data_IF_261364699286
#
_entry.id   IF_261364699286
#
_cell.length_a   1.000
_cell.length_b   1.000
_cell.length_c   1.000
_cell.angle_alpha   90.00
_cell.angle_beta   90.00
_cell.angle_gamma   90.00
#
_symmetry.space_group_name_H-M   'P 1'
#
loop_
_entity.id
_entity.type
_entity.pdbx_description
1 polymer ?
#
# COMPACT_ATOMS: atom_id res chain seq x y z
N UNK A 1 -29.44 0.31 -42.70
CA UNK A 1 -28.27 0.03 -43.82
C UNK A 1 -28.29 -1.01 -45.02
N UNK A 2 -28.26 -0.66 -45.83
CA UNK A 2 -28.54 -1.31 -47.21
C UNK A 2 -27.67 -1.82 -48.37
N UNK A 3 -27.79 -3.31 -48.46
CA UNK A 3 -27.11 -4.21 -49.26
C UNK A 3 -27.51 -4.12 -50.16
N UNK A 4 -27.35 -3.85 -51.80
CA UNK A 4 -27.74 -3.51 -52.94
C UNK A 4 -26.50 -4.05 -53.96
N UNK A 5 -26.49 -5.38 -54.65
CA UNK A 5 -24.97 -6.12 -55.71
C UNK A 5 -24.10 -6.20 -54.77
N UNK A 6 -23.82 -6.06 -53.29
CA UNK A 6 -22.74 -6.22 -52.42
C UNK A 6 -22.91 -7.82 -52.12
N UNK A 7 -21.14 -7.96 -52.03
CA UNK A 7 -21.00 -9.73 -52.04
C UNK A 7 -19.53 -9.22 -50.91
N UNK A 8 -19.66 -10.70 -50.43
CA UNK A 8 -18.91 -11.23 -49.29
C UNK A 8 -18.44 -9.77 -48.53
N UNK A 9 -19.42 -9.69 -47.95
CA UNK A 9 -19.11 -8.11 -46.89
C UNK A 9 -19.46 -8.58 -45.66
N UNK A 10 -18.58 -7.98 -44.90
CA UNK A 10 -18.64 -8.41 -43.50
C UNK A 10 -19.18 -6.98 -42.80
N UNK A 11 -19.92 -7.74 -41.42
CA UNK A 11 -20.53 -6.73 -40.62
C UNK A 11 -20.58 -7.02 -39.75
N UNK A 12 -19.80 -6.40 -38.46
CA UNK A 12 -19.78 -7.18 -37.47
C UNK A 12 -19.11 -6.10 -36.41
N UNK A 13 -19.89 -6.07 -35.34
CA UNK A 13 -19.61 -5.00 -33.44
C UNK A 13 -20.22 -3.67 -34.02
N UNK A 14 -22.01 -4.01 -34.92
CA UNK A 14 -22.01 -2.84 -35.28
C UNK A 14 -23.27 -2.81 -34.21
N UNK A 15 -24.04 -1.30 -34.15
CA UNK A 15 -25.42 -1.00 -33.24
C UNK A 15 -26.26 -0.82 -34.30
N UNK A 16 -27.06 -1.02 -34.80
CA UNK A 16 -28.81 -0.96 -35.04
C UNK A 16 -29.57 -0.71 -34.53
N UNK A 17 -29.56 0.34 -34.22
CA UNK A 17 -30.74 0.88 -33.24
C UNK A 17 -31.48 2.02 -33.28
N UNK A 18 -33.02 2.06 -33.11
CA UNK A 18 -33.92 2.66 -32.96
C UNK A 18 -34.27 2.94 -34.69
N UNK A 19 -34.31 2.24 -35.63
CA UNK A 19 -34.61 2.40 -37.06
C UNK A 19 -35.96 1.88 -37.68
N UNK A 20 -36.65 1.96 -38.58
CA UNK A 20 -37.54 1.41 -39.56
C UNK A 20 -37.35 0.33 -39.60
N UNK A 21 -35.81 0.06 -40.30
CA UNK A 21 -35.35 -1.20 -40.87
C UNK A 21 -33.64 -1.00 -40.45
N UNK A 22 -33.26 -1.78 -39.75
CA UNK A 22 -32.05 -2.09 -39.30
C UNK A 22 -30.91 -2.34 -40.53
N UNK A 23 -30.89 -3.40 -41.01
CA UNK A 23 -30.34 -3.61 -42.24
C UNK A 23 -31.29 -4.28 -43.08
N UNK A 24 -30.98 -3.93 -44.25
CA UNK A 24 -31.52 -4.94 -45.47
C UNK A 24 -30.51 -5.50 -46.51
N UNK A 25 -30.93 -6.78 -46.44
CA UNK A 25 -29.82 -7.37 -47.85
C UNK A 25 -30.63 -8.01 -48.79
N UNK A 26 -30.79 -7.21 -50.11
CA UNK A 26 -31.23 -7.61 -51.43
C UNK A 26 -30.93 -8.79 -51.94
N UNK A 27 -31.68 -8.84 -52.47
CA UNK A 27 -31.99 -10.81 -53.58
C UNK A 27 -30.99 -10.53 -54.62
N UNK A 28 -29.71 -9.52 -55.09
CA UNK A 28 -28.75 -9.34 -55.89
C UNK A 28 -27.75 -9.52 -54.96
N UNK A 29 -27.54 -9.64 -53.33
CA UNK A 29 -26.45 -9.54 -52.92
C UNK A 29 -26.51 -11.09 -52.32
N UNK A 30 -24.95 -11.44 -52.07
CA UNK A 30 -24.85 -12.89 -51.73
C UNK A 30 -23.24 -13.35 -51.05
N UNK A 31 -23.18 -14.39 -50.26
CA UNK A 31 -22.20 -14.34 -49.52
C UNK A 31 -21.62 -13.13 -48.63
N UNK A 32 -22.39 -12.75 -47.89
CA UNK A 32 -22.22 -11.61 -46.99
C UNK A 32 -22.88 -12.66 -45.22
N UNK A 33 -21.75 -11.56 -44.58
CA UNK A 33 -21.70 -12.15 -43.36
C UNK A 33 -22.12 -11.21 -42.66
N UNK A 34 -23.14 -11.55 -41.13
CA UNK A 34 -23.51 -10.73 -40.37
C UNK A 34 -23.86 -11.25 -39.02
N UNK A 35 -22.40 -11.28 -38.56
CA UNK A 35 -22.13 -11.76 -37.11
C UNK A 35 -21.76 -10.82 -36.19
N UNK A 36 -22.21 -10.83 -34.85
CA UNK A 36 -21.94 -9.79 -33.54
C UNK A 36 -22.10 -8.51 -33.92
N UNK A 37 -23.34 -8.55 -34.07
CA UNK A 37 -23.78 -6.69 -34.35
C UNK A 37 -25.16 -7.08 -33.14
N UNK A 38 -25.82 -5.62 -32.87
CA UNK A 38 -26.73 -5.76 -32.23
C UNK A 38 -27.93 -4.80 -32.75
N UNK A 39 -28.99 -5.25 -32.75
CA UNK A 39 -30.36 -5.07 -33.62
C UNK A 39 -31.23 -5.03 -32.65
N UNK A 40 -31.17 -3.32 -32.08
CA UNK A 40 -31.72 -3.18 -30.96
C UNK A 40 -32.84 -1.89 -31.39
N UNK A 41 -34.19 -2.16 -30.82
CA UNK A 41 -35.42 -1.49 -30.86
C UNK A 41 -35.57 -0.56 -32.06
N UNK A 42 -35.58 -1.27 -33.31
CA UNK A 42 -35.99 -1.12 -34.93
C UNK A 42 -37.18 -1.93 -34.80
N UNK A 43 -38.02 -0.81 -35.47
CA UNK A 43 -39.20 -1.60 -36.44
C UNK A 43 -39.88 -2.80 -36.80
N UNK A 44 -38.26 -3.31 -38.03
CA UNK A 44 -38.26 -4.31 -37.90
C UNK A 44 -36.53 -4.48 -38.16
N UNK A 45 -36.21 -5.08 -37.39
CA UNK A 45 -34.65 -6.05 -37.26
C UNK A 45 -33.66 -6.20 -38.24
N UNK A 46 -34.18 -6.52 -39.27
CA UNK A 46 -33.95 -6.72 -40.54
C UNK A 46 -34.14 -7.67 -41.65
N UNK A 47 -33.92 -7.39 -42.58
CA UNK A 47 -34.59 -7.54 -44.14
C UNK A 47 -33.61 -8.55 -45.17
N UNK A 48 -33.66 -9.86 -44.83
CA UNK A 48 -32.58 -10.73 -45.90
C UNK A 48 -33.16 -11.17 -46.91
N UNK A 49 -33.04 -10.93 -48.06
CA UNK A 49 -34.03 -11.95 -49.42
C UNK A 49 -33.11 -12.62 -49.77
N UNK A 50 -32.13 -12.60 -49.55
CA UNK A 50 -31.13 -14.11 -50.46
C UNK A 50 -30.74 -14.56 -48.91
N UNK A 51 -29.99 -16.21 -49.45
CA UNK A 51 -29.38 -16.69 -48.36
C UNK A 51 -27.86 -15.74 -48.41
N UNK A 52 -27.61 -15.71 -47.05
CA UNK A 52 -26.39 -14.68 -46.55
C UNK A 52 -25.77 -15.70 -45.01
N UNK A 53 -25.42 -15.76 -44.64
CA UNK A 53 -24.58 -16.44 -43.25
C UNK A 53 -25.17 -14.62 -42.35
N UNK A 54 -25.89 -15.35 -41.04
CA UNK A 54 -26.67 -14.55 -40.12
C UNK A 54 -26.55 -15.17 -39.27
N UNK A 55 -25.79 -14.94 -37.51
CA UNK A 55 -25.56 -15.46 -36.67
C UNK A 55 -24.51 -15.05 -35.49
N UNK A 56 -24.81 -15.80 -34.13
CA UNK A 56 -24.33 -14.89 -33.42
C UNK A 56 -24.67 -13.11 -33.11
N UNK A 57 -25.90 -13.00 -33.70
CA UNK A 57 -26.48 -11.75 -33.48
C UNK A 57 -27.44 -11.51 -32.19
N UNK A 58 -27.12 -9.87 -31.70
CA UNK A 58 -28.05 -9.52 -30.42
C UNK A 58 -29.19 -9.23 -31.20
N UNK A 59 -30.65 -9.76 -30.41
CA UNK A 59 -31.79 -9.44 -31.05
C UNK A 59 -32.69 -8.50 -30.00
N UNK A 60 -33.16 -7.52 -30.05
CA UNK A 60 -34.17 -6.90 -28.60
C UNK A 60 -35.49 -7.75 -28.47
N UNK A 61 -35.80 -8.24 -29.37
CA UNK A 61 -37.24 -9.36 -29.60
C UNK A 61 -36.53 -10.56 -29.52
N UNK A 62 -35.90 -11.29 -29.14
CA UNK A 62 -35.04 -12.35 -29.02
C UNK A 62 -36.08 -12.72 -27.53
N UNK A 63 -36.65 -13.58 -28.01
CA UNK A 63 -37.85 -14.42 -27.19
C UNK A 63 -37.35 -15.85 -26.65
N UNK A 64 -36.21 -16.48 -26.98
CA UNK A 64 -35.75 -17.90 -26.79
C UNK A 64 -35.07 -18.20 -25.26
N UNK A 65 -34.74 -18.96 -25.52
CA UNK A 65 -34.00 -19.90 -24.25
C UNK A 65 -32.43 -19.69 -24.21
N UNK A 66 -31.88 -20.07 -22.83
CA UNK A 66 -30.44 -20.04 -22.87
C UNK A 66 -30.30 -20.52 -21.61
N UNK A 67 -30.37 -22.03 -21.77
CA UNK A 67 -30.34 -23.13 -21.07
C UNK A 67 -28.96 -23.03 -20.48
N UNK A 68 -27.61 -23.22 -20.36
CA UNK A 68 -26.64 -22.98 -20.16
C UNK A 68 -25.88 -21.92 -19.57
N UNK A 69 -26.44 -20.68 -20.03
CA UNK A 69 -26.26 -19.81 -19.20
C UNK A 69 -25.13 -19.11 -20.07
N UNK A 70 -24.66 -19.73 -20.37
CA UNK A 70 -23.20 -19.32 -21.72
C UNK A 70 -23.49 -17.70 -22.54
N UNK A 71 -24.60 -17.22 -22.66
CA UNK A 71 -24.87 -15.89 -23.10
C UNK A 71 -25.33 -16.25 -24.62
N UNK A 72 -25.25 -17.44 -25.24
CA UNK A 72 -25.65 -17.53 -26.97
C UNK A 72 -26.93 -18.65 -26.28
N UNK A 73 -28.37 -18.26 -26.83
CA UNK A 73 -29.08 -18.67 -27.11
C UNK A 73 -29.55 -20.31 -27.53
N UNK A 74 -29.99 -20.88 -27.34
CA UNK A 74 -30.37 -22.50 -27.24
C UNK A 74 -31.48 -22.71 -29.08
N UNK A 75 -32.26 -21.15 -28.48
CA UNK A 75 -33.34 -21.60 -29.45
C UNK A 75 -33.18 -20.17 -30.83
N UNK A 76 -33.06 -20.92 -32.27
CA UNK A 76 -32.66 -20.12 -33.30
C UNK A 76 -33.68 -19.24 -33.37
N UNK A 77 -33.31 -18.12 -33.81
CA UNK A 77 -33.74 -16.69 -34.06
C UNK A 77 -34.34 -16.50 -35.59
N UNK A 78 -35.34 -16.69 -36.17
CA UNK A 78 -35.86 -16.34 -37.26
C UNK A 78 -36.03 -14.82 -38.03
N UNK A 79 -34.71 -15.00 -38.94
CA UNK A 79 -34.44 -13.60 -39.40
C UNK A 79 -35.62 -13.15 -40.65
N UNK A 80 -36.13 -11.97 -40.13
CA UNK A 80 -37.16 -11.71 -41.27
C UNK A 80 -36.51 -11.31 -42.56
N UNK A 81 -37.43 -11.27 -43.55
CA UNK A 81 -36.85 -11.02 -44.76
C UNK A 81 -37.38 -12.57 -45.93
N UNK A 82 -37.33 -12.56 -47.32
CA UNK A 82 -37.87 -13.60 -48.08
C UNK A 82 -36.56 -14.96 -48.12
N UNK A 83 -35.72 -14.62 -47.64
CA UNK A 83 -34.47 -15.93 -47.59
C UNK A 83 -34.73 -17.43 -46.71
N UNK A 84 -35.60 -17.24 -45.75
CA UNK A 84 -35.87 -17.92 -44.40
C UNK A 84 -34.38 -18.09 -43.78
N UNK A 85 -33.89 -17.54 -43.56
CA UNK A 85 -32.56 -18.18 -43.06
C UNK A 85 -32.85 -17.75 -41.06
N UNK A 86 -32.24 -18.67 -40.01
CA UNK A 86 -32.52 -18.23 -39.34
C UNK A 86 -30.88 -17.44 -38.17
N UNK A 87 -30.92 -17.29 -37.59
CA UNK A 87 -29.42 -16.75 -36.50
C UNK A 87 -29.98 -18.10 -35.51
N UNK A 88 -28.58 -19.28 -35.91
CA UNK A 88 -28.84 -20.17 -34.96
C UNK A 88 -28.23 -20.24 -33.57
N UNK A 89 -27.68 -19.09 -33.44
CA UNK A 89 -26.85 -18.59 -32.32
C UNK A 89 -27.21 -17.22 -31.92
N UNK A 90 -28.24 -17.01 -31.26
CA UNK A 90 -28.61 -15.47 -31.54
C UNK A 90 -28.14 -15.09 -29.65
N UNK A 91 -27.84 -13.93 -29.36
CA UNK A 91 -27.15 -13.70 -28.62
C UNK A 91 -27.66 -13.03 -27.35
N UNK A 92 -27.56 -13.44 -26.46
CA UNK A 92 -28.63 -12.84 -25.33
C UNK A 92 -28.39 -11.68 -24.52
N UNK A 93 -26.83 -11.08 -24.67
CA UNK A 93 -26.60 -9.92 -24.40
C UNK A 93 -26.03 -9.24 -24.95
N UNK A 94 -26.31 -7.78 -25.06
CA UNK A 94 -25.69 -7.09 -26.20
C UNK A 94 -23.71 -7.11 -26.83
N UNK A 95 -23.05 -7.44 -27.87
CA UNK A 95 -21.65 -7.83 -27.83
C UNK A 95 -21.13 -6.54 -28.29
N UNK A 96 -21.20 -5.85 -26.96
CA UNK A 96 -20.34 -4.45 -26.42
C UNK A 96 -19.42 -4.59 -25.73
N UNK A 97 -17.97 -3.74 -26.12
CA UNK A 97 -17.16 -3.40 -25.11
C UNK A 97 -17.87 -2.96 -23.84
N UNK A 98 -17.15 -3.58 -22.46
CA UNK A 98 -17.67 -3.13 -21.38
C UNK A 98 -17.08 -1.26 -21.55
N UNK A 99 -17.50 -0.48 -20.47
CA UNK A 99 -17.25 0.81 -20.45
C UNK A 99 -16.75 1.37 -19.31
N UNK A 100 -15.78 2.00 -19.17
CA UNK A 100 -15.24 2.54 -18.28
C UNK A 100 -16.38 3.73 -17.74
N UNK A 101 -17.23 3.60 -16.15
CA UNK A 101 -17.80 4.91 -15.65
C UNK A 101 -17.12 6.02 -15.31
N UNK A 102 -15.99 6.27 -14.95
CA UNK A 102 -14.82 6.96 -15.20
C UNK A 102 -13.98 6.43 -15.79
N UNK A 103 -13.05 6.42 -16.98
CA UNK A 103 -12.05 6.13 -17.14
C UNK A 103 -10.40 6.04 -15.81
N UNK A 104 -10.05 5.35 -15.67
CA UNK A 104 -8.76 5.53 -15.21
C UNK A 104 -7.90 6.77 -15.09
N UNK A 105 -7.59 7.33 -14.41
CA UNK A 105 -6.66 8.88 -14.54
C UNK A 105 -5.56 8.26 -13.56
N UNK A 106 -4.42 9.10 -13.90
CA UNK A 106 -3.12 9.28 -13.10
C UNK A 106 -3.35 9.44 -11.19
N UNK A 107 -2.61 9.00 -10.46
CA UNK A 107 -2.91 8.84 -9.63
C UNK A 107 -1.47 9.56 -8.82
N UNK A 108 -1.36 10.24 -7.91
CA UNK A 108 -0.14 10.73 -6.74
C UNK A 108 -0.46 10.22 -5.61
N UNK A 109 0.61 9.71 -4.33
CA UNK A 109 0.55 9.04 -3.50
C UNK A 109 1.62 9.09 -2.55
N UNK A 110 1.61 9.64 -1.38
CA UNK A 110 2.89 9.92 -0.52
C UNK A 110 3.52 8.85 -0.19
N UNK A 111 4.14 8.84 -0.19
CA UNK A 111 5.24 7.34 0.12
C UNK A 111 5.07 6.94 1.82
N UNK A 112 5.01 5.40 1.99
CA UNK A 112 4.86 4.98 3.24
C UNK A 112 3.17 4.20 3.01
N UNK A 113 2.27 4.96 2.18
CA UNK A 113 1.01 4.83 2.36
C UNK A 113 0.95 3.82 1.16
N UNK A 114 -0.29 2.90 1.51
CA UNK A 114 -0.44 2.24 0.77
C UNK A 114 -1.45 2.47 -0.76
N UNK A 115 -1.64 1.68 -1.61
CA UNK A 115 -2.37 2.25 -2.67
C UNK A 115 -3.60 1.33 -2.70
N UNK A 116 -4.44 2.09 -2.86
CA UNK A 116 -5.77 1.27 -3.61
C UNK A 116 -6.66 2.41 -4.35
N UNK A 117 -6.81 1.61 -5.20
CA UNK A 117 -7.92 2.34 -6.46
C UNK A 117 -9.00 1.44 -7.14
N UNK A 118 -10.61 1.81 -6.93
CA UNK A 118 -11.32 1.14 -7.22
C UNK A 118 -11.88 1.80 -8.80
N UNK A 119 -12.44 0.56 -9.94
CA UNK A 119 -12.78 0.93 -10.76
C UNK A 119 -14.20 0.32 -10.69
N UNK A 120 -14.78 1.44 -11.66
CA UNK A 120 -16.34 0.92 -11.95
C UNK A 120 -16.17 0.95 -13.25
N UNK A 121 -16.98 -0.13 -13.91
CA UNK A 121 -17.36 -0.61 -14.92
C UNK A 121 -19.02 -0.85 -15.07
N UNK A 122 -19.18 -0.53 -16.64
CA UNK A 122 -20.99 -0.81 -17.13
C UNK A 122 -20.70 -1.52 -18.29
N UNK A 123 -21.27 -2.93 -18.13
CA UNK A 123 -21.12 -3.81 -19.48
C UNK A 123 -22.72 -4.24 -19.62
N UNK A 124 -23.40 -4.58 -21.06
CA UNK A 124 -24.48 -5.51 -21.37
C UNK A 124 -24.26 -6.53 -21.18
N UNK A 125 -23.06 -7.35 -21.30
CA UNK A 125 -22.84 -8.80 -21.32
C UNK A 125 -22.26 -8.82 -20.09
N UNK A 126 -21.86 -9.98 -19.41
CA UNK A 126 -21.43 -10.54 -17.63
C UNK A 126 -20.28 -10.05 -18.00
N UNK A 127 -19.25 -9.76 -17.15
CA UNK A 127 -17.92 -9.55 -17.09
C UNK A 127 -17.65 -11.32 -16.43
N UNK A 128 -16.58 -11.69 -17.57
CA UNK A 128 -15.82 -12.64 -17.22
C UNK A 128 -14.46 -12.66 -17.16
N UNK A 129 -13.83 -11.34 -17.09
CA UNK A 129 -12.36 -11.78 -16.84
C UNK A 129 -12.08 -10.04 -16.81
N UNK A 130 -10.90 -10.14 -15.82
CA UNK A 130 -9.91 -8.61 -15.64
C UNK A 130 -8.74 -8.74 -15.21
N UNK A 131 -8.02 -7.78 -15.71
CA UNK A 131 -6.66 -7.89 -15.13
C UNK A 131 -6.06 -6.55 -15.41
N UNK A 132 -4.26 -7.03 -14.62
CA UNK A 132 -3.23 -5.67 -14.85
C UNK A 132 -1.97 -6.37 -15.30
N UNK A 133 -1.50 -5.09 -15.68
CA UNK A 133 0.40 -5.64 -16.68
C UNK A 133 1.44 -5.87 -15.47
N UNK A 134 1.12 -5.62 -14.14
CA UNK A 134 1.88 -5.70 -13.27
C UNK A 134 1.87 -6.22 -11.76
N UNK A 135 1.45 -7.96 -12.37
CA UNK A 135 0.56 -8.81 -10.89
C UNK A 135 1.85 -8.62 -9.82
N UNK A 136 3.07 -8.40 -9.93
CA UNK A 136 4.21 -8.49 -9.28
C UNK A 136 4.19 -7.32 -7.99
N UNK A 137 3.73 -5.95 -8.49
CA UNK A 137 3.63 -4.79 -7.22
C UNK A 137 1.91 -4.61 -6.96
N UNK A 138 1.18 -5.46 -8.01
CA UNK A 138 0.04 -4.97 -7.71
C UNK A 138 -1.13 -6.03 -7.88
N UNK A 139 -1.95 -6.30 -7.45
CA UNK A 139 -3.64 -7.22 -7.30
C UNK A 139 -4.93 -6.52 -7.48
N UNK A 140 -5.84 -6.92 -8.76
CA UNK A 140 -7.14 -6.70 -8.42
C UNK A 140 -8.26 -7.31 -8.21
N UNK A 141 -9.19 -7.32 -7.49
CA UNK A 141 -10.06 -8.07 -7.08
C UNK A 141 -10.88 -8.19 -8.09
N UNK A 142 -11.78 -9.06 -7.65
CA UNK A 142 -13.52 -9.61 -8.37
C UNK A 142 -14.38 -8.44 -8.65
N UNK A 143 -14.31 -7.11 -7.60
CA UNK A 143 -14.41 -5.82 -7.96
C UNK A 143 -14.10 -4.71 -8.19
N UNK A 144 -13.26 -5.48 -8.75
CA UNK A 144 -11.92 -4.40 -10.13
C UNK A 144 -11.31 -3.17 -8.39
N UNK A 145 -10.92 -3.85 -7.74
CA UNK A 145 -10.04 -2.95 -6.60
C UNK A 145 -9.03 -3.08 -6.80
N UNK A 146 -7.90 -1.67 -7.50
CA UNK A 146 -6.77 -2.24 -6.98
C UNK A 146 -5.99 -2.38 -5.97
N UNK A 147 -5.46 -2.95 -5.61
CA UNK A 147 -4.15 -2.83 -4.85
C UNK A 147 -2.81 -2.74 -4.56
N UNK A 148 -1.74 -2.19 -4.08
CA UNK A 148 -0.31 -2.75 -3.62
C UNK A 148 -0.18 -3.82 -3.17
N UNK A 149 0.59 -4.53 -3.76
CA UNK A 149 1.17 -5.67 -2.68
C UNK A 149 1.98 -5.29 -1.46
N UNK A 150 2.73 -4.44 -1.54
CA UNK A 150 3.68 -4.13 -0.75
C UNK A 150 3.78 -2.57 -0.83
N UNK A 151 4.31 -1.74 0.55
CA UNK A 151 4.93 -0.37 0.46
C UNK A 151 5.24 -0.07 -1.36
N UNK A 152 5.38 1.10 -1.85
CA UNK A 152 5.58 0.91 -3.14
C UNK A 152 6.57 2.49 -2.88
N UNK A 153 7.96 2.09 -3.33
CA UNK A 153 9.37 2.88 -3.02
C UNK A 153 8.80 4.07 -4.20
N UNK A 154 9.42 5.34 -3.96
CA UNK A 154 9.38 6.63 -4.94
C UNK A 154 9.40 6.53 -6.22
N UNK A 155 8.70 6.79 -7.11
CA UNK A 155 8.82 6.29 -8.71
C UNK A 155 7.94 6.54 -9.17
N UNK A 156 7.89 6.42 -10.70
CA UNK A 156 7.09 6.22 -11.37
C UNK A 156 6.15 4.94 -12.31
N UNK A 157 4.87 4.27 -12.09
CA UNK A 157 4.98 2.95 -12.45
C UNK A 157 3.02 3.31 -13.20
N UNK A 158 3.50 2.72 -14.64
CA UNK A 158 2.75 3.02 -15.50
C UNK A 158 2.22 1.49 -15.05
N UNK A 159 0.61 1.38 -15.21
CA UNK A 159 -0.26 0.41 -14.99
C UNK A 159 -1.25 0.58 -16.03
N UNK A 160 -1.52 -0.95 -17.31
CA UNK A 160 -2.47 -1.33 -17.79
C UNK A 160 -3.45 -1.96 -17.25
N UNK A 161 -4.63 -2.09 -17.71
CA UNK A 161 -5.53 -3.02 -16.89
C UNK A 161 -6.60 -3.05 -17.85
N UNK A 162 -7.53 -4.43 -18.38
CA UNK A 162 -8.15 -4.46 -19.16
C UNK A 162 -9.30 -4.89 -18.00
N UNK A 163 -10.71 -5.70 -18.97
CA UNK A 163 -11.64 -6.17 -18.70
C UNK A 163 -12.59 -6.56 -19.84
N UNK A 164 -12.97 -7.72 -19.36
CA UNK A 164 -13.29 -8.81 -20.66
C UNK A 164 -14.46 -8.59 -20.26
N UNK A 165 -15.88 -9.37 -21.34
CA UNK A 165 -17.33 -10.04 -20.78
C UNK A 165 -16.87 -11.27 -21.64
N UNK A 166 -18.43 -11.86 -21.09
CA UNK A 166 -18.10 -13.16 -21.75
C UNK A 166 -18.07 -13.43 -23.16
N UNK A 167 -18.45 -12.56 -24.00
CA UNK A 167 -17.87 -12.42 -25.42
C UNK A 167 -16.77 -12.55 -25.83
N UNK A 168 -15.65 -12.40 -24.67
CA UNK A 168 -14.23 -11.96 -25.19
C UNK A 168 -13.89 -10.66 -25.67
N UNK A 169 -14.85 -9.34 -25.38
CA UNK A 169 -14.53 -8.46 -25.91
C UNK A 169 -14.18 -7.70 -24.47
N UNK A 170 -13.06 -6.90 -24.77
CA UNK A 170 -12.05 -6.23 -24.08
C UNK A 170 -12.29 -4.82 -24.14
N UNK A 171 -12.46 -4.18 -23.14
CA UNK A 171 -11.54 -2.32 -22.53
C UNK A 171 -10.85 -2.49 -21.48
N UNK A 172 -9.61 -1.78 -22.36
CA UNK A 172 -8.44 -1.43 -21.77
C UNK A 172 -8.39 0.10 -21.51
N UNK A 173 -7.49 0.14 -20.36
CA UNK A 173 -6.98 1.55 -20.15
C UNK A 173 -5.32 1.76 -19.02
N UNK A 174 -4.91 2.43 -19.65
CA UNK A 174 -3.80 3.04 -18.76
C UNK A 174 -3.48 3.98 -18.12
N UNK A 175 -3.00 4.22 -17.03
CA UNK A 175 -2.22 5.37 -15.90
C UNK A 175 -1.39 5.42 -14.89
N UNK A 176 -0.73 6.19 -14.80
CA UNK A 176 0.80 6.47 -13.68
C UNK A 176 0.10 6.42 -12.60
N UNK A 177 0.65 5.61 -11.94
CA UNK A 177 0.72 5.78 -10.33
C UNK A 177 1.97 6.28 -9.79
N UNK A 178 2.56 7.74 -9.37
CA UNK A 178 3.46 8.69 -8.88
C UNK A 178 3.63 8.41 -7.41
N UNK A 179 5.15 7.80 -6.70
CA UNK A 179 5.01 7.85 -5.10
C UNK A 179 5.57 8.59 -5.52
N UNK A 180 5.58 10.38 -4.44
CA UNK A 180 6.05 11.45 -3.62
C UNK A 180 6.61 11.27 -2.28
N UNK A 181 7.61 11.93 -2.06
CA UNK A 181 7.54 12.65 -0.80
C UNK A 181 7.17 14.05 -0.74
N UNK A 182 6.22 13.78 0.43
CA UNK A 182 5.90 15.76 0.77
C UNK A 182 5.77 15.99 1.96
N UNK A 183 6.14 14.65 3.04
CA UNK A 183 6.01 14.76 4.50
C UNK A 183 7.08 15.42 4.97
N UNK A 184 7.67 16.20 6.07
CA UNK A 184 8.91 16.15 6.58
C UNK A 184 9.12 14.98 8.12
N UNK A 185 9.91 14.87 8.18
CA UNK A 185 10.61 13.48 9.22
C UNK A 185 9.58 14.07 10.34
N UNK A 186 9.73 12.84 10.82
CA UNK A 186 9.25 12.94 12.10
C UNK A 186 10.81 13.05 13.16
N UNK A 187 10.16 13.79 14.46
CA UNK A 187 11.22 13.58 15.48
C UNK A 187 10.65 13.77 17.18
N UNK A 188 11.08 13.00 17.77
CA UNK A 188 10.64 13.02 19.45
C UNK A 188 11.25 14.85 19.75
N UNK A 189 10.82 14.49 21.01
CA UNK A 189 11.33 16.07 22.27
C UNK A 189 11.16 15.53 23.35
N UNK A 190 12.54 15.30 23.29
CA UNK A 190 13.13 14.76 24.37
C UNK A 190 13.15 16.43 25.65
N UNK A 191 12.99 16.21 26.80
CA UNK A 191 12.98 17.00 27.78
C UNK A 191 14.48 17.27 28.13
N UNK A 192 14.49 18.93 28.80
CA UNK A 192 15.59 19.37 29.08
C UNK A 192 16.41 18.56 30.58
N UNK A 193 17.66 18.59 30.26
CA UNK A 193 18.58 17.84 31.38
C UNK A 193 19.19 19.29 32.26
N UNK A 194 19.19 18.83 33.52
CA UNK A 194 19.75 19.30 34.61
C UNK A 194 20.64 17.75 35.24
N UNK A 195 22.06 17.92 34.98
CA UNK A 195 23.71 17.03 35.16
C UNK A 195 24.32 17.31 35.97
N UNK A 196 24.51 16.23 37.14
CA UNK A 196 25.73 16.93 37.71
C UNK A 196 26.98 16.80 37.51
N UNK A 197 27.88 18.06 37.44
CA UNK A 197 29.34 17.96 37.19
C UNK A 197 29.86 16.52 37.58
N UNK A 198 30.74 15.86 36.72
CA UNK A 198 31.18 14.84 36.76
C UNK A 198 30.80 13.78 36.64
N UNK A 199 29.49 13.87 36.52
CA UNK A 199 28.48 12.47 36.52
C UNK A 199 28.92 11.81 35.33
N UNK A 200 28.89 10.01 34.91
CA UNK A 200 29.00 9.86 33.30
C UNK A 200 27.28 8.97 33.28
N UNK A 201 27.90 8.34 32.07
CA UNK A 201 26.51 7.77 31.53
C UNK A 201 24.89 8.64 31.01
N UNK A 202 25.31 9.99 31.11
CA UNK A 202 24.37 10.86 30.48
C UNK A 202 24.25 11.05 29.24
N UNK A 203 23.12 11.07 28.22
CA UNK A 203 22.93 10.92 26.85
C UNK A 203 21.64 11.85 26.91
N UNK A 204 21.57 11.88 25.72
CA UNK A 204 20.40 12.58 24.94
C UNK A 204 19.97 11.25 24.17
N UNK A 205 18.61 11.00 24.17
CA UNK A 205 18.18 9.95 23.06
C UNK A 205 16.62 10.58 22.55
N UNK A 206 16.99 10.91 21.22
CA UNK A 206 16.06 10.53 20.24
C UNK A 206 15.12 9.81 19.23
N UNK A 207 14.19 9.83 18.77
CA UNK A 207 13.19 8.55 18.39
C UNK A 207 13.11 9.91 16.90
N UNK A 208 13.20 9.04 15.65
CA UNK A 208 13.68 9.37 14.31
C UNK A 208 12.61 8.73 13.77
N UNK A 209 11.94 9.44 12.41
CA UNK A 209 11.25 8.16 11.22
C UNK A 209 10.87 9.19 10.04
N UNK A 210 11.07 8.66 8.51
CA UNK A 210 10.28 9.07 7.82
C UNK A 210 10.58 7.83 6.46
N UNK A 211 9.88 8.19 5.78
CA UNK A 211 9.73 7.00 4.72
C UNK A 211 10.85 6.81 3.25
N UNK A 212 11.45 8.31 3.46
CA UNK A 212 12.81 8.65 2.65
C UNK A 212 13.86 9.35 3.26
N UNK A 213 14.71 8.59 4.36
CA UNK A 213 15.32 9.23 5.50
C UNK A 213 16.44 9.72 4.15
N UNK A 214 17.30 11.21 4.93
CA UNK A 214 18.63 11.58 3.98
C UNK A 214 19.73 11.14 5.02
N UNK A 215 19.61 12.42 5.76
CA UNK A 215 20.95 12.29 6.98
C UNK A 215 20.45 13.34 8.15
N UNK A 216 20.99 13.55 9.22
CA UNK A 216 20.49 14.45 10.17
C UNK A 216 22.26 15.23 10.71
N UNK A 217 22.13 16.34 10.98
CA UNK A 217 23.08 16.85 11.74
C UNK A 217 23.06 17.40 13.46
N UNK A 218 24.10 18.02 13.94
CA UNK A 218 24.04 17.74 14.98
C UNK A 218 25.29 19.30 15.81
N UNK A 219 24.13 19.93 16.07
CA UNK A 219 24.61 21.06 16.83
C UNK A 219 24.05 21.43 18.09
N UNK A 220 25.49 22.67 18.73
CA UNK A 220 25.64 22.91 19.74
C UNK A 220 25.93 24.64 19.91
N UNK A 221 25.08 24.72 20.88
CA UNK A 221 25.08 26.22 20.55
C UNK A 221 25.01 27.17 19.83
N UNK A 222 23.77 26.37 18.27
CA UNK A 222 23.84 26.85 17.51
C UNK A 222 24.86 26.73 16.30
N UNK A 223 25.82 26.21 16.56
CA UNK A 223 27.09 25.89 15.55
C UNK A 223 27.51 24.24 15.45
N UNK A 224 28.43 23.78 14.58
CA UNK A 224 28.06 22.17 13.56
C UNK A 224 28.86 21.47 15.08
N UNK A 225 28.39 20.81 15.69
CA UNK A 225 29.49 19.51 16.23
C UNK A 225 30.76 19.14 15.86
N UNK A 226 30.70 18.77 14.63
CA UNK A 226 31.55 18.09 13.56
C UNK A 226 32.25 18.85 12.40
N UNK A 227 33.18 18.92 11.77
CA UNK A 227 33.46 19.17 10.90
C UNK A 227 32.62 18.86 9.64
N UNK A 228 32.41 17.22 9.91
CA UNK A 228 31.63 16.53 8.97
C UNK A 228 30.06 16.80 9.72
N UNK A 229 29.15 17.93 9.23
CA UNK A 229 28.16 17.78 10.26
C UNK A 229 26.77 17.59 9.32
N UNK A 230 27.03 16.62 8.55
CA UNK A 230 26.02 15.63 7.55
C UNK A 230 26.38 14.15 8.10
N UNK A 231 25.13 13.37 8.75
CA UNK A 231 25.58 12.17 9.05
C UNK A 231 24.24 11.13 8.21
N UNK A 232 24.85 10.37 7.92
CA UNK A 232 23.96 9.90 7.00
C UNK A 232 22.84 8.83 7.89
N UNK A 233 21.57 8.98 7.23
CA UNK A 233 20.58 8.59 7.91
C UNK A 233 19.55 7.54 6.38
N UNK A 234 19.61 6.02 6.64
CA UNK A 234 19.05 5.40 5.63
C UNK A 234 18.11 4.33 6.65
N UNK A 235 18.62 3.95 7.78
CA UNK A 235 17.67 3.16 8.16
C UNK A 235 16.23 4.20 9.36
N UNK A 236 14.96 3.47 9.00
CA UNK A 236 14.20 4.35 9.96
C UNK A 236 13.37 3.21 10.04
N UNK A 237 12.17 3.28 11.01
CA UNK A 237 12.69 4.47 12.36
C UNK A 237 13.91 4.21 13.10
N UNK A 238 14.59 5.01 13.74
CA UNK A 238 15.69 5.17 14.16
C UNK A 238 15.90 5.96 15.54
N UNK A 239 16.89 5.43 16.71
CA UNK A 239 17.19 5.78 17.57
C UNK A 239 18.55 6.67 17.76
N UNK A 240 18.55 8.24 17.80
CA UNK A 240 19.85 8.91 18.19
C UNK A 240 20.18 8.67 19.36
N UNK A 241 21.39 8.42 19.79
CA UNK A 241 21.67 8.48 21.03
C UNK A 241 22.76 9.42 20.78
N UNK A 242 23.11 10.63 21.70
CA UNK A 242 24.06 11.60 22.02
C UNK A 242 24.82 11.52 23.39
N UNK A 243 26.05 11.18 23.44
CA UNK A 243 26.73 10.93 24.80
C UNK A 243 27.29 12.37 25.14
N UNK A 244 26.72 12.72 26.84
CA UNK A 244 27.07 13.83 26.94
C UNK A 244 28.29 13.93 27.84
N UNK A 245 29.13 13.11 28.01
CA UNK A 245 30.03 12.90 29.83
C UNK A 245 31.41 13.44 29.19
N UNK A 246 31.75 13.93 27.85
CA UNK A 246 32.41 15.03 27.44
C UNK A 246 31.96 16.52 27.93
N UNK A 247 31.25 16.56 27.76
CA UNK A 247 30.50 17.94 27.79
C UNK A 247 30.43 17.99 29.50
N UNK A 248 29.53 17.30 30.11
CA UNK A 248 29.04 17.61 31.81
C UNK A 248 30.34 17.46 32.46
N UNK A 249 31.68 16.77 31.87
CA UNK A 249 32.86 16.74 32.29
C UNK A 249 33.90 18.78 32.12
N UNK A 250 33.67 19.01 30.85
CA UNK A 250 34.31 20.05 30.32
C UNK A 250 33.35 21.41 30.93
N UNK A 251 32.14 21.42 31.12
CA UNK A 251 31.58 22.19 31.70
C UNK A 251 31.99 22.96 32.84
N UNK A 252 31.66 24.05 33.20
CA UNK A 252 31.70 24.65 34.62
C UNK A 252 30.27 24.41 35.22
N UNK A 253 29.59 24.70 36.73
CA UNK A 253 28.87 24.19 37.43
C UNK A 253 28.30 25.69 37.22
N UNK A 254 27.08 25.75 36.89
CA UNK A 254 25.59 26.67 36.26
C UNK A 254 26.09 26.95 34.71
N UNK A 255 27.04 26.63 34.43
CA UNK A 255 26.99 26.52 32.71
C UNK A 255 25.49 25.86 32.10
N UNK A 256 24.74 26.50 30.69
CA UNK A 256 23.86 26.23 30.42
C UNK A 256 24.27 25.97 28.96
N UNK A 257 23.94 24.48 28.19
CA UNK A 257 24.40 24.65 26.37
C UNK A 257 23.28 23.95 26.02
N UNK A 258 23.10 23.83 24.82
CA UNK A 258 21.66 23.78 23.98
C UNK A 258 22.46 22.37 22.89
N UNK A 259 21.93 21.45 22.81
CA UNK A 259 21.92 20.47 21.34
C UNK A 259 20.85 20.45 20.74
N UNK A 260 21.00 20.41 19.62
CA UNK A 260 19.73 20.67 18.69
C UNK A 260 20.45 19.60 17.55
N UNK A 261 19.40 18.40 17.18
CA UNK A 261 19.09 17.69 16.25
C UNK A 261 18.20 17.89 15.04
N UNK A 262 18.55 18.23 14.30
CA UNK A 262 17.88 18.22 12.64
C UNK A 262 18.03 16.73 12.13
N UNK A 263 17.13 16.98 11.00
CA UNK A 263 16.83 15.60 10.60
C UNK A 263 16.70 16.29 8.92
N UNK A 264 17.02 15.64 8.29
CA UNK A 264 16.50 15.67 6.13
C UNK A 264 16.13 13.87 5.91
N UNK A 265 15.03 14.81 5.11
CA UNK A 265 15.03 13.87 4.09
C UNK A 265 15.47 13.72 2.72
N UNK A 266 15.19 13.05 1.93
CA UNK A 266 15.73 13.35 0.64
C UNK A 266 14.98 14.25 -0.68
N UNK A 267 13.92 14.96 -0.02
CA UNK A 267 12.53 15.43 -0.53
C UNK A 267 13.10 17.10 -0.37
N UNK A 268 14.45 17.21 0.61
CA UNK A 268 14.46 18.57 1.33
C UNK A 268 13.85 19.31 2.17
N UNK A 269 12.50 18.27 3.18
CA UNK A 269 11.93 18.50 4.09
C UNK A 269 12.65 18.33 5.06
N UNK A 270 12.58 19.17 6.33
CA UNK A 270 13.55 18.67 7.31
C UNK A 270 12.72 19.25 9.09
N UNK A 271 12.90 18.78 10.12
CA UNK A 271 12.57 18.86 11.27
C UNK A 271 13.91 18.70 12.27
N UNK A 272 13.40 19.57 13.85
CA UNK A 272 14.57 19.79 14.27
C UNK A 272 13.95 19.90 16.14
N UNK A 273 14.84 19.36 16.92
CA UNK A 273 14.49 19.54 18.28
C UNK A 273 15.55 19.98 18.96
N UNK A 274 15.24 20.82 20.29
CA UNK A 274 16.39 21.30 20.85
C UNK A 274 16.24 20.18 22.13
N UNK A 275 17.55 20.32 23.03
CA UNK A 275 17.68 19.94 24.31
C UNK A 275 18.54 20.77 24.98
N UNK A 276 18.03 21.62 26.21
CA UNK A 276 18.79 22.16 26.80
C UNK A 276 19.36 21.72 27.72
N UNK A 277 20.79 21.98 28.54
CA UNK A 277 21.63 20.94 29.14
C UNK A 277 22.29 21.77 30.44
N UNK A 278 21.66 22.01 31.69
CA UNK A 278 22.63 22.95 32.63
C UNK A 278 23.11 22.15 33.42
N UNK A 279 24.27 22.19 34.00
CA UNK A 279 25.34 21.79 34.90
C UNK A 279 25.51 22.36 36.23
N UNK A 280 25.02 21.34 37.20
CA UNK A 280 24.76 21.78 38.61
C UNK A 280 25.74 20.68 39.46
N UNK A 281 26.17 21.31 41.10
CA UNK A 281 26.91 20.78 41.98
C UNK A 281 26.19 19.49 41.90
N UNK A 282 27.92 18.86 42.31
CA UNK A 282 27.16 17.47 42.59
C UNK A 282 27.31 17.07 43.87
N UNK A 283 25.88 16.65 44.53
CA UNK A 283 24.94 15.94 45.62
C UNK A 283 25.81 15.72 46.73
N UNK A 284 26.30 16.22 47.47
CA UNK A 284 27.07 15.84 48.70
C UNK A 284 26.93 14.98 49.25
N UNK A 285 27.09 13.49 49.04
CA UNK A 285 26.57 12.45 50.00
C UNK A 285 27.18 12.40 51.43
N UNK A 286 26.38 13.05 52.62
CA UNK A 286 27.10 13.10 54.02
C UNK A 286 27.29 11.39 54.50
N UNK A 287 28.17 11.01 54.05
CA UNK A 287 28.09 9.46 55.02
C UNK A 287 28.41 9.72 56.51
N UNK A 288 27.42 9.82 56.92
CA UNK A 288 27.58 9.99 58.99
C UNK A 288 28.58 8.71 59.24
N UNK A 289 29.19 8.06 59.13
CA UNK A 289 30.00 7.14 60.22
C UNK A 289 29.85 7.43 61.42
N UNK A 290 28.32 6.75 62.17
CA UNK A 290 28.34 6.64 63.71
C UNK A 290 29.12 5.59 63.75
N UNK A 291 31.08 6.16 64.36
CA UNK A 291 31.46 5.33 65.30
C UNK A 291 31.11 5.20 66.47
N UNK A 292 30.17 3.85 66.50
CA UNK A 292 29.65 3.18 68.02
C UNK A 292 31.17 2.68 68.85
N UNK A 293 31.52 3.96 69.36
CA UNK A 293 32.39 3.36 70.53
C UNK A 293 31.79 2.09 71.56
N UNK A 294 32.24 1.19 70.79
CA UNK A 294 32.09 -0.41 71.69
C UNK A 294 33.18 -0.44 72.98
N UNK A 295 32.52 0.13 74.47
CA UNK A 295 33.08 0.35 75.42
C UNK A 295 33.52 -1.30 75.64
N UNK A 296 34.28 -2.43 76.08
CA UNK A 296 34.75 -3.20 76.31
C UNK A 296 33.91 -3.79 77.30
N UNK A 297 33.11 -5.19 77.40
CA UNK A 297 32.63 -5.88 78.42
C UNK A 297 32.85 -7.02 78.03
N UNK A 298 33.00 -7.67 78.82
CA UNK A 298 34.01 -9.22 78.41
C UNK A 298 32.52 -10.04 77.93
N UNK A 299 32.76 -10.87 76.76
CA UNK A 299 32.47 -12.11 76.68
C UNK A 299 30.46 -12.34 76.78
N UNK A 300 30.34 -11.63 75.25
CA UNK A 300 28.69 -12.42 74.52
C UNK A 300 29.34 -11.85 72.81
N UNK A 301 29.06 -12.99 72.08
CA UNK A 301 28.92 -12.20 70.37
C UNK A 301 27.25 -11.71 70.48
N UNK A 302 27.66 -10.10 70.06
CA UNK A 302 26.69 -9.99 69.64
C UNK A 302 26.70 -9.61 68.38
N UNK A 303 25.44 -10.20 67.63
CA UNK A 303 25.11 -10.28 66.17
C UNK A 303 24.53 -8.63 65.98
N UNK A 304 25.41 -8.02 65.34
CA UNK A 304 24.87 -6.81 64.67
C UNK A 304 23.90 -6.90 63.54
N UNK A 305 22.72 -6.88 63.60
CA UNK A 305 22.01 -6.32 62.29
C UNK A 305 22.26 -4.99 61.82
N UNK A 306 22.68 -5.20 60.51
CA UNK A 306 22.91 -4.11 59.87
C UNK A 306 21.78 -4.15 58.81
N UNK A 307 20.90 -3.55 59.34
CA UNK A 307 19.37 -2.79 57.90
C UNK A 307 20.42 -2.46 57.36
N UNK A 308 20.52 -2.60 55.89
CA UNK A 308 20.58 -1.87 54.88
C UNK A 308 19.29 -1.08 54.35
N UNK A 309 19.36 0.38 54.23
CA UNK A 309 17.88 0.65 53.69
C UNK A 309 18.22 0.29 52.24
N UNK A 310 17.31 -0.52 51.87
CA UNK A 310 17.20 -0.62 50.65
C UNK A 310 16.55 -2.01 50.35
N UNK A 311 15.21 -2.18 50.55
CA UNK A 311 14.32 -2.87 49.70
C UNK A 311 14.28 -3.29 48.79
N UNK A 312 14.95 -4.00 47.83
CA UNK A 312 15.05 -4.92 47.11
C UNK A 312 15.24 -6.23 46.73
N UNK A 313 14.91 -7.49 47.15
CA UNK A 313 15.32 -8.68 47.36
C UNK A 313 16.07 -9.30 46.02
N UNK A 314 17.23 -9.47 46.30
CA UNK A 314 18.09 -10.52 45.45
C UNK A 314 18.03 -11.95 45.63
N UNK A 315 17.16 -13.02 45.45
CA UNK A 315 17.06 -14.12 45.58
C UNK A 315 18.24 -15.35 44.91
N UNK A 316 19.47 -14.81 45.25
CA UNK A 316 20.22 -16.48 44.54
C UNK A 316 20.41 -17.56 44.79
N UNK A 317 19.92 -18.57 44.47
CA UNK A 317 20.00 -20.01 44.58
C UNK A 317 21.41 -20.86 44.50
N UNK A 318 21.42 -20.84 45.89
CA UNK A 318 22.84 -22.33 46.02
C UNK A 318 23.00 -23.28 46.38
N UNK A 319 22.75 -24.02 45.40
CA UNK A 319 22.28 -24.88 45.37
C UNK A 319 24.00 -26.08 45.68
N UNK A 320 23.89 -26.35 47.14
CA UNK A 320 25.02 -27.16 48.01
C UNK A 320 24.75 -28.62 47.25
N UNK A 321 25.40 -29.34 46.49
CA UNK A 321 25.54 -30.53 46.08
C UNK A 321 26.10 -31.24 46.85
N UNK A 322 25.88 -31.96 48.09
CA UNK A 322 26.31 -33.08 48.78
C UNK A 322 26.57 -34.78 48.39
N UNK A 323 27.57 -34.58 47.40
CA UNK A 323 28.25 -35.66 47.48
C UNK A 323 28.08 -36.55 47.99
N UNK A 324 27.40 -37.76 48.25
CA UNK A 324 27.41 -39.33 49.04
C UNK A 324 28.22 -39.90 48.54
N UNK A 325 29.59 -40.52 49.07
CA UNK A 325 29.87 -41.77 48.60
C UNK A 325 29.78 -42.86 49.47
N UNK A 326 29.34 -44.14 48.40
CA UNK A 326 28.77 -45.45 48.70
C UNK A 326 29.73 -45.85 48.53
N UNK A 327 30.42 -47.20 49.68
CA UNK A 327 31.24 -47.44 49.40
C UNK A 327 31.28 -49.28 48.64
N UNK A 328 32.64 -49.56 48.76
CA UNK A 328 32.81 -51.35 47.49
C UNK A 328 31.67 -52.43 48.29
N UNK A 329 31.58 -52.79 46.82
CA UNK A 329 31.44 -54.41 46.41
C UNK A 329 32.18 -54.61 45.43
#
# INVERSE_FOLDING_TARGET
>A
MYLYYANETIILLNEFYSNDLGLEINQQSFSDSVTWNAFDSNVVQTAVNRVNTVDYNYWSDYGGTDVNLDGIGDTPHPVPGTSGVNDLHPLVYKPMRPQWVVPPVDKILECGNSFSYDLDVESYAPIDEWGISDESRFSISSELVITSNELLPIGEYTLSVWVGNIYGVYQNSSFIIKIIDTIAPSISSPVDLVLEHLSEGNYISWQISDFSPSHYSLLRNGENLYSNSSFIWSESPKTLVYDLDYWVSAYDVNDVFNITLIVYDMSGHSSSDTVYVTIVEPVTTITTTNTTTSGLLDGVPIIILAASAGGVVLIAFVFILNKRRTQST
#
